data_IF_439728732840
#
_entry.id   IF_439728732840
#
_cell.length_a   1.000
_cell.length_b   1.000
_cell.length_c   1.000
_cell.angle_alpha   90.00
_cell.angle_beta   90.00
_cell.angle_gamma   90.00
#
_symmetry.space_group_name_H-M   'P 1'
#
loop_
_entity.id
_entity.type
_entity.pdbx_description
1 polymer ?
#
# COMPACT_ATOMS: atom_id res chain seq x y z
N UNK A 1 -57.45 74.34 -40.15
CA UNK A 1 -56.79 73.40 -39.64
C UNK A 1 -55.62 73.23 -40.14
N UNK A 2 -54.49 73.42 -39.14
CA UNK A 2 -53.11 73.54 -39.53
C UNK A 2 -52.39 74.25 -38.04
N UNK A 3 -52.72 74.42 -37.23
CA UNK A 3 -52.32 74.94 -35.87
C UNK A 3 -51.58 73.58 -35.44
N UNK A 4 -50.30 73.56 -35.16
CA UNK A 4 -49.58 72.41 -34.45
C UNK A 4 -47.88 72.62 -34.89
N UNK A 5 -47.05 72.53 -34.08
CA UNK A 5 -45.91 72.44 -34.25
C UNK A 5 -44.43 73.80 -34.25
N UNK A 6 -44.97 74.50 -33.71
CA UNK A 6 -43.49 75.13 -33.26
C UNK A 6 -42.88 75.25 -31.79
N UNK A 7 -43.73 74.47 -31.16
CA UNK A 7 -43.32 74.23 -29.52
C UNK A 7 -42.51 73.11 -29.38
N UNK A 8 -42.80 72.05 -30.48
CA UNK A 8 -42.25 70.87 -30.55
C UNK A 8 -40.77 70.64 -30.59
N UNK A 9 -39.97 71.69 -31.39
CA UNK A 9 -39.16 71.60 -32.25
C UNK A 9 -37.87 72.20 -31.28
N UNK A 10 -38.49 73.41 -30.17
CA UNK A 10 -37.93 74.41 -29.12
C UNK A 10 -37.68 73.18 -27.83
N UNK A 11 -38.61 72.08 -27.89
CA UNK A 11 -38.22 71.01 -26.59
C UNK A 11 -37.41 70.06 -27.12
N UNK A 12 -37.05 69.65 -27.87
CA UNK A 12 -36.17 68.54 -28.73
C UNK A 12 -34.81 69.66 -28.60
N UNK A 13 -34.37 71.18 -29.15
CA UNK A 13 -33.32 71.86 -28.85
C UNK A 13 -32.73 71.96 -27.59
N UNK A 14 -33.74 72.14 -26.37
CA UNK A 14 -33.21 71.42 -25.37
C UNK A 14 -32.17 70.76 -24.51
N UNK A 15 -32.77 69.30 -25.35
CA UNK A 15 -32.27 68.29 -24.91
C UNK A 15 -30.97 67.98 -25.40
N UNK A 16 -30.22 68.90 -26.35
CA UNK A 16 -29.09 69.22 -27.33
C UNK A 16 -27.81 70.02 -26.55
N UNK A 17 -27.98 70.68 -25.27
CA UNK A 17 -27.53 70.69 -24.34
C UNK A 17 -26.26 70.02 -23.94
N UNK A 18 -24.78 70.54 -23.95
CA UNK A 18 -23.63 70.37 -24.04
C UNK A 18 -23.77 69.12 -22.04
N UNK A 19 -24.70 70.07 -21.25
CA UNK A 19 -25.09 68.99 -19.93
C UNK A 19 -25.41 67.63 -20.48
N UNK A 20 -26.85 67.29 -21.01
CA UNK A 20 -27.17 66.06 -21.63
C UNK A 20 -26.23 64.86 -22.59
N UNK A 21 -25.85 66.08 -23.07
CA UNK A 21 -24.31 65.05 -23.68
C UNK A 21 -23.41 64.80 -22.97
N UNK A 22 -23.64 65.21 -21.82
CA UNK A 22 -21.99 65.03 -20.97
C UNK A 22 -22.30 63.56 -19.92
N UNK A 23 -24.19 63.78 -20.03
CA UNK A 23 -24.59 63.07 -18.99
C UNK A 23 -24.61 61.37 -20.18
N UNK A 24 -25.11 61.55 -21.23
CA UNK A 24 -25.22 60.53 -22.11
C UNK A 24 -23.77 59.60 -22.25
N UNK A 25 -22.57 60.52 -22.69
CA UNK A 25 -21.49 60.05 -22.69
C UNK A 25 -21.11 59.10 -20.92
N UNK A 26 -21.15 59.55 -19.94
CA UNK A 26 -21.05 59.08 -18.21
C UNK A 26 -21.61 57.67 -18.40
N UNK A 27 -23.11 57.68 -18.86
CA UNK A 27 -23.91 56.65 -19.01
C UNK A 27 -22.94 55.64 -19.81
N UNK A 28 -22.72 56.07 -21.07
CA UNK A 28 -22.06 55.19 -22.07
C UNK A 28 -20.93 54.45 -21.48
N UNK A 29 -19.91 55.39 -20.98
CA UNK A 29 -18.95 55.04 -19.96
C UNK A 29 -18.80 54.05 -19.38
N UNK A 30 -20.11 53.84 -18.20
CA UNK A 30 -20.58 53.39 -17.26
C UNK A 30 -20.94 51.68 -17.70
N UNK A 31 -21.39 52.15 -18.95
CA UNK A 31 -21.72 50.36 -19.67
C UNK A 31 -20.70 49.35 -19.90
N UNK A 32 -19.61 49.89 -19.82
CA UNK A 32 -18.59 49.45 -20.04
C UNK A 32 -17.87 48.57 -18.52
N UNK A 33 -17.44 49.02 -17.90
CA UNK A 33 -16.96 48.50 -16.38
C UNK A 33 -18.53 47.50 -15.88
N UNK A 34 -19.57 47.77 -16.12
CA UNK A 34 -20.79 47.49 -15.88
C UNK A 34 -20.47 45.77 -16.44
N UNK A 35 -20.09 45.93 -17.97
CA UNK A 35 -20.22 44.79 -19.13
C UNK A 35 -19.27 44.15 -18.49
N UNK A 36 -17.77 44.38 -18.56
CA UNK A 36 -16.68 44.33 -18.02
C UNK A 36 -16.84 43.07 -16.84
N UNK A 37 -17.46 43.83 -15.48
CA UNK A 37 -17.89 42.49 -14.43
C UNK A 37 -18.73 42.03 -15.11
N UNK A 38 -19.80 41.99 -15.42
CA UNK A 38 -21.01 40.89 -15.96
C UNK A 38 -20.21 39.59 -16.93
N UNK A 39 -18.93 39.93 -17.88
CA UNK A 39 -18.13 39.29 -18.79
C UNK A 39 -17.11 38.41 -17.56
N UNK A 40 -16.61 39.18 -17.04
CA UNK A 40 -15.52 37.89 -15.47
C UNK A 40 -16.48 37.15 -15.08
N UNK A 41 -18.03 37.86 -14.17
CA UNK A 41 -18.87 36.66 -13.39
C UNK A 41 -19.07 35.38 -14.50
N UNK A 42 -19.47 35.75 -15.73
CA UNK A 42 -20.04 34.59 -16.60
C UNK A 42 -19.00 33.70 -16.81
N UNK A 43 -17.94 33.93 -17.06
CA UNK A 43 -16.59 33.48 -17.56
C UNK A 43 -16.14 32.70 -16.10
N UNK A 44 -16.15 33.24 -15.08
CA UNK A 44 -16.13 32.30 -13.68
C UNK A 44 -16.85 30.98 -13.44
N UNK A 45 -18.05 31.27 -13.98
CA UNK A 45 -19.03 30.21 -13.60
C UNK A 45 -19.13 29.57 -14.86
N UNK A 46 -18.37 29.90 -16.02
CA UNK A 46 -18.06 29.00 -17.11
C UNK A 46 -17.47 27.79 -16.31
N UNK A 47 -16.05 28.50 -15.99
CA UNK A 47 -14.98 27.87 -15.77
C UNK A 47 -15.36 26.82 -15.00
N UNK A 48 -15.86 27.70 -13.54
CA UNK A 48 -16.36 26.34 -12.73
C UNK A 48 -17.25 25.32 -12.77
N UNK A 49 -18.29 25.39 -14.14
CA UNK A 49 -19.11 24.47 -14.43
C UNK A 49 -18.24 23.61 -15.66
N UNK A 50 -17.23 23.93 -16.03
CA UNK A 50 -16.36 23.41 -16.70
C UNK A 50 -15.87 22.48 -15.88
N UNK A 51 -14.79 22.86 -14.66
CA UNK A 51 -14.33 22.16 -14.12
C UNK A 51 -15.08 20.94 -13.23
N UNK A 52 -16.33 21.55 -12.86
CA UNK A 52 -16.95 20.40 -12.17
C UNK A 52 -17.92 19.45 -13.15
N UNK A 53 -17.78 19.63 -14.14
CA UNK A 53 -18.68 19.14 -15.56
C UNK A 53 -17.79 17.79 -15.24
N UNK A 54 -16.36 18.16 -16.05
CA UNK A 54 -14.96 17.42 -15.86
C UNK A 54 -14.59 16.48 -14.97
N UNK A 55 -14.84 16.67 -13.25
CA UNK A 55 -14.74 15.83 -12.27
C UNK A 55 -15.48 14.96 -12.58
N UNK A 56 -17.06 15.34 -12.16
CA UNK A 56 -17.88 14.34 -12.62
C UNK A 56 -17.71 13.04 -13.83
N UNK A 57 -17.70 13.72 -15.10
CA UNK A 57 -17.44 12.91 -16.11
C UNK A 57 -15.82 11.49 -15.81
N UNK A 58 -14.70 12.45 -15.19
CA UNK A 58 -13.80 11.42 -14.57
C UNK A 58 -14.19 10.61 -13.89
N UNK A 59 -15.25 10.53 -12.73
CA UNK A 59 -15.80 9.92 -11.14
C UNK A 59 -16.67 9.38 -11.89
N UNK A 60 -17.21 9.50 -13.03
CA UNK A 60 -18.24 8.48 -13.46
C UNK A 60 -17.28 7.39 -14.64
N UNK A 61 -16.37 8.18 -15.16
CA UNK A 61 -15.43 6.91 -16.22
C UNK A 61 -15.00 5.99 -15.13
N UNK A 62 -14.00 6.74 -13.64
CA UNK A 62 -13.50 5.48 -13.09
C UNK A 62 -14.38 4.92 -12.24
N UNK A 63 -16.05 5.13 -12.24
CA UNK A 63 -16.86 4.35 -11.58
C UNK A 63 -17.56 3.23 -12.64
N UNK A 64 -17.27 3.04 -13.54
CA UNK A 64 -17.73 2.56 -15.11
C UNK A 64 -16.55 1.38 -15.02
N UNK A 65 -15.41 1.93 -14.75
CA UNK A 65 -14.28 1.46 -15.24
C UNK A 65 -14.44 0.37 -13.93
N UNK A 66 -14.24 0.36 -12.72
CA UNK A 66 -14.28 -0.24 -11.32
C UNK A 66 -15.70 -1.04 -11.83
N UNK A 67 -16.54 -0.64 -12.25
CA UNK A 67 -17.99 -1.61 -12.23
C UNK A 67 -17.71 -2.77 -13.24
N UNK A 68 -17.25 -2.29 -14.36
CA UNK A 68 -16.87 -3.59 -15.30
C UNK A 68 -15.59 -4.68 -15.36
N UNK A 69 -14.90 -4.16 -13.97
CA UNK A 69 -13.68 -4.99 -13.59
C UNK A 69 -13.82 -5.73 -12.15
N UNK A 70 -14.99 -6.59 -12.11
CA UNK A 70 -15.51 -7.09 -10.74
C UNK A 70 -14.07 -8.11 -10.12
N UNK A 71 -13.32 -8.08 -10.97
CA UNK A 71 -12.11 -9.15 -10.43
C UNK A 71 -11.17 -8.84 -9.96
N UNK A 72 -11.20 -6.78 -9.56
CA UNK A 72 -10.39 -5.98 -8.90
C UNK A 72 -10.81 -5.95 -6.91
N UNK A 73 -12.65 -6.72 -6.80
CA UNK A 73 -12.82 -6.67 -5.96
C UNK A 73 -12.81 -8.20 -5.48
N UNK A 74 -12.49 -9.00 -6.21
CA UNK A 74 -12.56 -10.51 -5.74
C UNK A 74 -11.34 -10.68 -4.87
N UNK A 75 -11.99 -11.25 -3.57
CA UNK A 75 -11.14 -11.55 -2.88
C UNK A 75 -9.92 -12.69 -2.58
N UNK A 76 -9.83 -13.29 -3.51
CA UNK A 76 -8.61 -13.68 -4.32
C UNK A 76 -7.81 -12.91 -4.69
N UNK A 77 -7.34 -11.93 -5.44
CA UNK A 77 -6.91 -10.76 -6.11
C UNK A 77 -6.74 -9.48 -6.10
N UNK A 78 -8.30 -9.08 -5.16
CA UNK A 78 -8.42 -7.50 -5.28
C UNK A 78 -8.51 -7.27 -3.91
N UNK A 79 -9.15 -5.96 -3.70
CA UNK A 79 -9.26 -5.43 -2.00
C UNK A 79 -10.16 -5.61 -1.45
N UNK A 80 -9.51 -6.39 -0.48
CA UNK A 80 -11.08 -6.54 0.55
C UNK A 80 -12.06 -5.74 0.75
N UNK A 81 -13.04 -5.79 1.51
CA UNK A 81 -14.21 -5.06 1.71
C UNK A 81 -13.91 -4.71 2.72
N UNK A 82 -13.21 -5.50 3.63
CA UNK A 82 -13.04 -5.16 4.87
C UNK A 82 -11.47 -5.29 5.22
N UNK A 83 -10.72 -4.35 5.46
CA UNK A 83 -9.37 -4.32 6.06
C UNK A 83 -9.58 -4.85 7.02
N UNK A 84 -9.00 -5.70 7.64
CA UNK A 84 -10.18 -6.39 8.97
C UNK A 84 -8.74 -6.68 10.43
N UNK A 85 -7.49 -6.56 9.97
CA UNK A 85 -6.50 -6.51 11.06
C UNK A 85 -5.10 -6.15 10.39
N UNK A 86 -4.57 -5.09 12.03
CA UNK A 86 -3.38 -5.18 11.82
C UNK A 86 -2.78 -5.83 11.60
N UNK A 87 -2.93 -7.16 11.25
CA UNK A 87 -1.83 -8.58 11.10
C UNK A 87 -2.03 -8.87 9.61
N UNK A 88 -2.86 -8.21 9.06
CA UNK A 88 -2.64 -8.75 7.69
C UNK A 88 -1.64 -8.49 6.68
N UNK A 89 -1.05 -9.30 5.70
CA UNK A 89 -0.11 -9.02 5.20
C UNK A 89 -0.36 -8.78 3.79
N UNK A 90 0.43 -7.32 3.20
CA UNK A 90 -0.02 -7.03 1.70
C UNK A 90 1.07 -6.92 0.62
N UNK A 91 1.00 -7.62 -0.71
CA UNK A 91 1.95 -7.47 -1.53
C UNK A 91 1.89 -6.44 -2.48
N UNK A 92 3.37 -6.12 -3.05
CA UNK A 92 3.38 -4.77 -3.85
C UNK A 92 3.83 -5.26 -4.78
N UNK A 93 3.67 -4.33 -5.84
CA UNK A 93 4.65 -5.06 -7.14
C UNK A 93 5.38 -4.66 -7.39
N UNK A 94 6.76 -5.06 -7.50
CA UNK A 94 8.20 -4.91 -8.22
C UNK A 94 8.58 -4.99 -9.52
N UNK A 95 9.21 -4.36 -9.74
CA UNK A 95 9.92 -4.11 -11.47
C UNK A 95 11.18 -5.52 -11.08
N UNK A 96 11.67 -6.23 -10.35
CA UNK A 96 12.34 -7.38 -10.77
C UNK A 96 12.23 -8.34 -9.23
N UNK A 97 12.28 -9.44 -10.01
CA UNK A 97 12.64 -10.62 -8.97
C UNK A 97 14.03 -10.57 -7.78
N UNK A 98 14.22 -10.53 -6.73
CA UNK A 98 14.73 -10.62 -5.61
C UNK A 98 16.03 -11.65 -6.19
N UNK A 99 17.16 -11.23 -6.18
CA UNK A 99 18.70 -11.86 -5.98
C UNK A 99 18.60 -12.28 -4.77
N UNK A 100 18.62 -13.53 -4.41
CA UNK A 100 18.68 -14.02 -3.22
C UNK A 100 20.50 -14.34 -2.88
N UNK A 101 21.62 -14.41 -4.12
CA UNK A 101 22.89 -14.33 -3.26
C UNK A 101 23.02 -13.17 -3.41
N UNK A 102 22.38 -11.81 -3.34
CA UNK A 102 22.94 -10.23 -3.34
C UNK A 102 22.79 -9.68 -1.98
N UNK A 103 23.82 -9.33 -1.04
CA UNK A 103 23.47 -8.94 0.31
C UNK A 103 22.47 -7.48 0.42
N UNK A 104 23.06 -6.90 -1.16
CA UNK A 104 22.22 -5.60 -1.09
C UNK A 104 20.47 -5.23 -1.11
N UNK A 105 20.05 -6.08 -1.19
CA UNK A 105 18.62 -6.30 -1.80
C UNK A 105 17.64 -4.93 -2.35
N UNK A 106 18.63 -4.35 -3.34
CA UNK A 106 18.20 -3.60 -4.20
C UNK A 106 16.67 -3.47 -4.80
N UNK A 107 16.62 -4.70 -5.17
CA UNK A 107 15.19 -5.04 -6.10
C UNK A 107 14.05 -4.43 -5.11
N UNK A 108 14.41 -4.31 -3.84
CA UNK A 108 13.02 -3.85 -2.55
C UNK A 108 13.26 -2.08 -3.00
N UNK A 109 13.86 -1.31 -3.28
CA UNK A 109 14.27 0.07 -2.75
C UNK A 109 12.98 0.69 -3.51
N UNK A 110 12.61 0.79 -4.11
CA UNK A 110 11.07 1.22 -4.63
C UNK A 110 9.36 1.73 -4.07
N UNK A 111 9.69 0.09 -3.33
CA UNK A 111 8.92 -0.31 -1.91
C UNK A 111 9.05 -0.37 -0.55
N UNK A 112 10.24 0.04 -0.44
CA UNK A 112 10.78 -0.12 1.08
C UNK A 112 9.77 0.61 1.86
N UNK A 113 9.78 1.61 1.63
CA UNK A 113 8.91 2.79 2.51
C UNK A 113 7.51 1.89 2.94
N UNK A 114 7.03 0.90 2.29
CA UNK A 114 5.77 0.25 2.71
C UNK A 114 5.56 -0.54 3.59
N UNK A 115 7.13 -0.24 4.20
CA UNK A 115 7.32 -1.81 4.89
C UNK A 115 6.71 -1.74 6.55
N UNK A 116 5.86 -2.85 6.72
CA UNK A 116 5.50 -2.70 8.07
C UNK A 116 6.63 -2.92 9.63
N UNK A 117 6.35 -2.33 10.51
CA UNK A 117 7.39 -2.37 11.49
C UNK A 117 6.96 -3.67 12.61
N UNK A 118 7.63 -4.72 12.57
CA UNK A 118 7.08 -5.37 14.06
C UNK A 118 7.97 -5.40 15.09
N UNK A 119 7.70 -5.53 16.47
CA UNK A 119 8.09 -5.06 17.61
C UNK A 119 7.52 -5.54 18.80
N UNK A 120 7.86 -4.66 19.96
CA UNK A 120 7.25 -4.90 21.30
C UNK A 120 5.64 -5.52 21.12
N UNK A 121 4.97 -4.84 20.37
CA UNK A 121 3.28 -5.37 20.28
C UNK A 121 2.88 -6.87 19.94
N UNK A 122 3.86 -7.07 19.10
CA UNK A 122 3.98 -8.41 18.46
C UNK A 122 4.98 -9.98 19.24
N UNK A 123 5.42 -8.99 20.06
CA UNK A 123 6.50 -10.83 21.00
C UNK A 123 5.03 -11.53 21.30
N UNK A 124 5.78 -12.75 21.36
CA UNK A 124 5.28 -13.89 21.25
C UNK A 124 6.22 -14.31 22.05
N UNK A 125 7.19 -14.73 23.15
CA UNK A 125 7.83 -15.06 23.78
C UNK A 125 9.25 -14.11 23.98
N UNK A 126 9.83 -13.80 25.06
CA UNK A 126 10.49 -12.60 25.20
C UNK A 126 10.42 -12.05 27.27
N UNK A 127 11.75 -11.62 27.49
CA UNK A 127 11.65 -11.06 28.68
C UNK A 127 10.75 -9.34 28.49
N UNK A 128 10.45 -9.42 30.37
CA UNK A 128 9.37 -7.92 30.78
C UNK A 128 10.03 -6.88 30.32
N UNK A 129 11.54 -6.40 30.15
CA UNK A 129 12.37 -5.75 29.92
C UNK A 129 12.73 -5.50 28.87
N UNK A 130 12.20 -5.20 27.05
CA UNK A 130 12.05 -5.41 25.70
C UNK A 130 12.78 -4.38 25.34
N UNK A 131 14.35 -4.22 24.39
CA UNK A 131 14.65 -3.03 23.79
C UNK A 131 14.65 -3.40 22.26
N UNK A 132 13.74 -2.40 21.13
CA UNK A 132 13.93 -2.60 20.01
C UNK A 132 15.36 -3.62 19.04
N UNK A 133 16.16 -2.77 19.84
CA UNK A 133 17.80 -3.19 19.74
C UNK A 133 17.72 -5.20 19.84
N UNK A 134 16.80 -6.12 20.82
CA UNK A 134 17.33 -7.43 21.10
C UNK A 134 16.31 -7.91 20.10
N UNK A 135 15.06 -8.05 19.63
CA UNK A 135 14.65 -8.46 18.36
C UNK A 135 13.62 -7.03 17.84
N UNK A 136 14.11 -7.02 16.54
CA UNK A 136 12.55 -6.24 15.94
C UNK A 136 12.84 -6.45 14.60
N UNK A 137 11.93 -6.35 13.32
CA UNK A 137 11.84 -6.40 12.21
C UNK A 137 11.04 -5.27 11.33
N UNK A 138 11.46 -5.08 9.78
CA UNK A 138 10.61 -4.40 9.29
C UNK A 138 10.00 -5.95 8.46
N UNK A 139 9.12 -6.27 7.97
CA UNK A 139 8.71 -6.74 6.93
C UNK A 139 8.07 -6.40 5.45
N UNK A 140 7.68 -7.00 4.92
CA UNK A 140 7.44 -6.28 3.61
C UNK A 140 7.07 -7.56 2.49
N UNK A 141 6.23 -7.18 1.66
CA UNK A 141 5.85 -8.64 0.33
C UNK A 141 6.15 -8.09 -0.73
N UNK A 142 5.88 -8.64 -1.58
CA UNK A 142 6.40 -8.02 -3.35
C UNK A 142 5.88 -9.52 -4.61
N UNK A 143 5.26 -8.91 -5.45
CA UNK A 143 5.16 -9.61 -6.61
C UNK A 143 6.12 -9.30 -7.78
N UNK A 144 6.66 -10.21 -8.06
CA UNK A 144 7.10 -9.89 -10.02
C UNK A 144 6.16 -9.78 -10.99
N UNK A 145 6.14 -9.37 -12.35
CA UNK A 145 5.70 -8.97 -13.04
C UNK A 145 5.11 -10.27 -13.62
N UNK A 146 5.69 -11.83 -13.41
CA UNK A 146 5.21 -13.16 -14.05
C UNK A 146 4.11 -13.60 -12.92
N UNK A 147 4.00 -12.70 -11.69
CA UNK A 147 3.04 -13.16 -11.07
C UNK A 147 3.25 -14.81 -10.32
N UNK A 148 4.28 -15.36 -10.83
CA UNK A 148 4.80 -16.92 -10.37
C UNK A 148 4.88 -17.19 -8.91
N UNK A 149 5.48 -16.06 -8.28
CA UNK A 149 6.07 -16.35 -6.77
C UNK A 149 5.44 -14.96 -5.95
N UNK A 150 5.83 -15.07 -4.54
CA UNK A 150 5.17 -13.58 -3.61
C UNK A 150 7.25 -13.60 -3.08
N UNK A 151 7.27 -12.63 -2.77
CA UNK A 151 8.69 -12.70 -2.17
C UNK A 151 8.65 -11.75 -1.03
N UNK A 152 9.06 -12.02 -0.09
CA UNK A 152 8.87 -11.69 1.41
C UNK A 152 10.04 -11.19 2.12
N UNK A 153 10.28 -9.95 2.61
CA UNK A 153 11.69 -9.45 2.69
C UNK A 153 11.74 -9.06 4.35
N UNK A 154 12.42 -9.67 5.21
CA UNK A 154 12.34 -9.54 6.10
C UNK A 154 13.89 -8.72 7.30
N UNK A 155 13.96 -7.29 7.09
CA UNK A 155 14.91 -6.95 8.06
C UNK A 155 15.21 -7.12 9.22
N UNK A 156 15.81 -7.13 9.70
CA UNK A 156 15.82 -7.76 11.17
C UNK A 156 16.98 -7.16 11.92
N UNK A 157 16.72 -6.44 12.80
CA UNK A 157 16.96 -5.65 14.33
C UNK A 157 17.62 -6.62 15.15
N UNK A 158 18.99 -6.84 15.32
CA UNK A 158 19.29 -8.26 16.47
C UNK A 158 20.57 -7.64 16.45
N UNK A 159 20.65 -8.26 17.94
CA UNK A 159 22.36 -7.72 18.70
C UNK A 159 23.47 -8.79 18.52
N UNK A 160 22.99 -10.27 18.32
CA UNK A 160 23.67 -11.28 18.59
C UNK A 160 23.51 -12.36 17.69
N UNK A 161 23.34 -11.80 16.01
CA UNK A 161 23.26 -13.26 15.03
C UNK A 161 24.01 -14.32 14.95
N UNK A 162 23.15 -15.53 15.34
CA UNK A 162 23.72 -16.59 15.53
C UNK A 162 23.56 -17.70 14.62
N UNK A 163 24.33 -18.55 13.63
CA UNK A 163 23.81 -19.46 12.53
C UNK A 163 23.73 -20.89 13.27
N UNK A 164 22.55 -21.23 12.66
CA UNK A 164 22.62 -22.98 13.27
C UNK A 164 24.16 -24.06 12.93
N UNK A 165 23.75 -24.62 14.12
CA UNK A 165 25.07 -25.63 14.29
C UNK A 165 25.23 -26.33 13.18
N UNK A 166 26.19 -26.46 12.94
CA UNK A 166 26.84 -27.42 11.77
C UNK A 166 26.80 -29.05 12.44
N UNK A 167 26.89 -29.35 13.72
CA UNK A 167 27.12 -30.37 14.20
C UNK A 167 25.77 -30.88 14.91
N UNK A 168 24.93 -31.13 14.97
CA UNK A 168 23.19 -31.94 15.60
C UNK A 168 22.33 -31.60 14.58
N UNK A 169 21.11 -32.76 15.52
CA UNK A 169 19.89 -32.91 14.11
C UNK A 169 19.11 -31.96 14.81
N UNK A 170 19.09 -30.68 15.49
CA UNK A 170 18.60 -29.71 15.78
C UNK A 170 18.56 -28.67 14.63
N UNK A 171 17.06 -28.28 13.84
CA UNK A 171 16.97 -27.33 12.86
C UNK A 171 17.08 -25.83 13.60
N UNK A 172 16.42 -26.17 15.00
CA UNK A 172 16.10 -24.58 15.71
C UNK A 172 17.29 -24.12 16.66
N UNK A 173 18.61 -24.42 16.26
CA UNK A 173 19.64 -24.06 16.86
C UNK A 173 20.34 -22.89 16.69
N UNK A 174 20.02 -21.77 15.34
CA UNK A 174 20.49 -20.66 15.49
C UNK A 174 18.80 -19.76 15.11
N UNK A 175 18.71 -18.50 15.26
CA UNK A 175 18.42 -17.45 14.52
C UNK A 175 17.53 -18.36 12.94
N UNK A 176 16.28 -18.18 13.22
CA UNK A 176 15.49 -18.67 12.00
C UNK A 176 13.95 -17.88 11.88
N UNK A 177 13.33 -17.86 10.52
CA UNK A 177 12.21 -17.60 10.44
C UNK A 177 11.45 -18.70 10.63
N UNK A 178 10.04 -18.59 10.79
CA UNK A 178 8.96 -19.36 11.02
C UNK A 178 8.21 -19.13 10.23
N UNK A 179 7.61 -19.73 9.45
CA UNK A 179 6.65 -19.49 8.40
C UNK A 179 5.35 -20.25 9.14
N UNK A 180 3.77 -19.93 9.08
CA UNK A 180 3.04 -20.36 9.30
C UNK A 180 2.17 -20.46 8.68
N UNK A 181 1.54 -21.73 7.54
CA UNK A 181 0.52 -21.67 6.64
C UNK A 181 -0.71 -22.36 6.62
N UNK A 182 -2.03 -22.01 6.74
CA UNK A 182 -3.42 -22.96 7.11
C UNK A 182 -4.28 -22.33 5.76
N UNK A 183 -4.47 -23.30 5.48
CA UNK A 183 -5.53 -23.34 4.38
C UNK A 183 -7.07 -23.64 4.91
N UNK A 184 -8.04 -22.45 5.00
CA UNK A 184 -8.84 -23.05 5.49
C UNK A 184 -9.65 -24.30 5.65
N UNK A 185 -10.32 -25.22 7.07
CA UNK A 185 -10.52 -26.36 6.89
C UNK A 185 -9.40 -27.46 6.58
N UNK A 186 -7.97 -27.24 6.81
CA UNK A 186 -7.01 -27.92 6.94
C UNK A 186 -5.96 -27.82 8.04
N UNK A 187 -5.30 -28.59 8.49
CA UNK A 187 -4.41 -28.47 9.65
C UNK A 187 -3.19 -27.97 8.65
N UNK A 188 -2.90 -26.72 9.97
CA UNK A 188 -1.19 -25.30 9.75
C UNK A 188 -0.59 -26.41 9.69
N UNK A 189 0.26 -25.74 8.71
CA UNK A 189 1.88 -26.28 8.46
C UNK A 189 2.58 -25.59 8.78
N UNK A 190 3.40 -26.12 9.45
CA UNK A 190 4.64 -24.93 9.75
C UNK A 190 5.64 -24.76 8.94
N UNK A 191 6.67 -24.10 9.10
CA UNK A 191 8.17 -24.50 8.54
C UNK A 191 8.72 -23.88 8.96
N UNK A 192 10.42 -23.77 9.39
CA UNK A 192 11.02 -23.85 9.84
C UNK A 192 12.18 -22.88 8.55
N UNK A 193 12.82 -22.10 8.45
CA UNK A 193 13.79 -21.53 7.50
C UNK A 193 14.85 -21.19 8.69
N UNK A 194 16.52 -21.55 7.80
CA UNK A 194 17.17 -21.34 8.95
C UNK A 194 18.65 -22.01 8.34
N UNK A 195 19.99 -20.63 9.07
CA UNK A 195 20.89 -20.42 7.67
C UNK A 195 22.18 -21.89 8.59
N UNK A 196 23.32 -22.30 7.69
CA UNK A 196 24.36 -22.31 8.81
C UNK A 196 25.69 -21.31 8.51
N UNK A 197 24.96 -20.91 6.93
CA UNK A 197 26.35 -19.42 7.26
C UNK A 197 25.31 -18.55 6.28
N UNK A 198 26.09 -17.44 6.15
CA UNK A 198 25.41 -16.10 5.20
C UNK A 198 24.96 -17.19 3.94
N UNK A 199 23.81 -16.63 2.96
CA UNK A 199 23.47 -17.29 1.92
C UNK A 199 21.91 -17.68 2.07
N UNK A 200 22.14 -18.78 1.57
CA UNK A 200 20.60 -20.29 1.22
C UNK A 200 20.45 -20.91 2.55
N UNK A 201 19.25 -20.36 2.79
CA UNK A 201 18.74 -21.04 4.27
C UNK A 201 18.10 -22.64 3.40
N UNK A 202 18.40 -23.44 4.77
CA UNK A 202 17.52 -24.83 4.76
C UNK A 202 16.01 -24.65 5.60
N UNK A 203 14.81 -25.20 4.65
CA UNK A 203 13.74 -24.89 5.37
C UNK A 203 13.52 -26.57 5.39
N UNK A 204 12.29 -26.37 6.99
CA UNK A 204 12.21 -27.79 6.79
C UNK A 204 10.62 -27.95 7.58
N UNK A 205 9.78 -28.78 7.64
CA UNK A 205 8.35 -28.82 7.45
C UNK A 205 8.29 -29.19 9.30
N UNK A 206 7.46 -28.40 10.23
CA UNK A 206 7.65 -28.66 11.57
C UNK A 206 6.77 -29.43 11.97
N UNK A 207 6.43 -29.89 13.37
CA UNK A 207 5.80 -30.40 14.07
C UNK A 207 4.58 -29.64 14.82
N UNK A 208 3.72 -29.03 15.28
CA UNK A 208 2.41 -28.25 15.67
C UNK A 208 3.50 -27.76 16.97
N UNK A 209 4.48 -28.20 18.14
CA UNK A 209 5.19 -27.98 18.96
C UNK A 209 6.80 -26.94 18.60
N UNK A 210 6.92 -27.12 17.05
CA UNK A 210 8.22 -26.53 16.99
C UNK A 210 9.34 -27.40 17.30
N UNK A 211 9.20 -28.10 18.48
CA UNK A 211 10.25 -29.03 18.60
C UNK A 211 10.91 -30.33 17.74
N UNK A 212 10.50 -30.14 16.45
CA UNK A 212 11.14 -31.40 15.56
C UNK A 212 10.48 -31.11 14.15
N UNK A 213 11.23 -31.33 13.23
CA UNK A 213 10.44 -31.19 12.06
C UNK A 213 10.23 -32.62 11.65
N UNK A 214 8.61 -32.62 11.11
CA UNK A 214 7.96 -33.80 10.67
C UNK A 214 8.90 -35.05 9.64
N UNK A 215 9.80 -34.44 9.20
CA UNK A 215 10.67 -35.37 8.45
C UNK A 215 12.67 -34.40 8.82
N UNK A 216 13.48 -35.27 8.63
CA UNK A 216 14.73 -34.70 8.18
C UNK A 216 14.99 -34.29 6.94
N UNK A 217 13.95 -34.26 6.10
CA UNK A 217 13.73 -34.13 4.95
C UNK A 217 13.70 -32.15 4.35
N UNK A 218 14.79 -31.76 3.49
CA UNK A 218 14.17 -30.13 3.37
C UNK A 218 13.29 -29.94 2.25
N UNK A 219 12.65 -29.20 2.44
CA UNK A 219 10.78 -28.32 2.21
C UNK A 219 12.01 -27.92 0.93
N UNK A 220 11.46 -28.03 -0.42
CA UNK A 220 11.97 -27.25 -1.14
C UNK A 220 10.82 -26.66 -2.39
N UNK A 221 9.73 -26.54 -2.06
CA UNK A 221 9.07 -25.55 -2.55
C UNK A 221 9.40 -23.87 -2.27
N UNK A 222 9.75 -23.74 -0.98
CA UNK A 222 10.14 -22.23 -0.67
C UNK A 222 11.53 -22.35 -1.12
N UNK A 223 12.06 -21.07 -1.07
CA UNK A 223 13.83 -20.61 -1.15
C UNK A 223 13.84 -19.49 -0.57
N UNK A 224 14.51 -19.48 0.18
CA UNK A 224 15.50 -18.09 1.63
C UNK A 224 17.05 -17.97 1.08
N UNK A 225 17.30 -16.53 1.26
CA UNK A 225 18.51 -16.40 2.04
C UNK A 225 18.88 -15.24 3.09
N UNK A 226 19.50 -15.73 3.91
CA UNK A 226 19.91 -14.85 5.27
C UNK A 226 21.19 -14.36 4.88
N UNK A 227 21.37 -12.95 5.16
CA UNK A 227 22.46 -12.02 4.70
C UNK A 227 22.91 -11.22 6.51
N UNK A 228 23.88 -10.82 6.66
CA UNK A 228 24.19 -10.60 7.84
C UNK A 228 24.35 -8.73 7.87
N UNK A 229 23.51 -8.07 8.78
CA UNK A 229 24.04 -6.76 8.04
C UNK A 229 25.07 -6.35 9.50
N UNK A 230 24.67 -4.38 9.45
CA UNK A 230 25.74 -3.86 10.68
C UNK A 230 24.53 -3.74 11.83
N UNK A 231 23.64 -4.35 12.00
CA UNK A 231 22.58 -4.10 13.24
C UNK A 231 21.65 -5.45 12.60
N UNK A 232 21.92 -6.47 12.37
CA UNK A 232 21.37 -7.38 12.50
C UNK A 232 21.43 -8.33 11.61
N UNK A 233 20.34 -8.52 10.02
CA UNK A 233 20.64 -9.72 9.12
C UNK A 233 19.29 -9.56 8.56
N UNK A 234 19.38 -9.74 6.99
CA UNK A 234 18.04 -9.41 6.33
C UNK A 234 17.77 -11.06 5.59
N UNK A 235 16.52 -11.30 5.58
CA UNK A 235 16.12 -12.64 4.96
C UNK A 235 15.24 -12.14 3.59
N UNK A 236 15.52 -12.72 3.03
CA UNK A 236 14.25 -12.87 1.90
C UNK A 236 13.85 -14.35 1.26
N UNK A 237 12.40 -14.49 1.04
CA UNK A 237 11.95 -15.70 1.03
C UNK A 237 10.79 -15.68 -0.03
N UNK A 238 11.39 -16.43 -1.10
CA UNK A 238 10.34 -17.11 -1.97
C UNK A 238 9.40 -17.87 -2.03
N UNK A 239 7.85 -17.38 -2.15
CA UNK A 239 7.00 -18.23 -2.07
C UNK A 239 5.88 -18.37 -3.52
N UNK A 240 5.91 -19.50 -3.72
CA UNK A 240 5.00 -20.33 -4.80
C UNK A 240 3.82 -19.54 -4.53
N UNK A 241 3.51 -18.57 -5.15
CA UNK A 241 2.02 -18.00 -5.36
C UNK A 241 0.86 -19.13 -5.31
N UNK A 242 0.54 -19.99 -6.14
CA UNK A 242 -0.01 -21.37 -5.94
C UNK A 242 -0.45 -22.31 -4.58
N UNK A 243 0.51 -21.45 -2.77
CA UNK A 243 0.31 -21.68 -1.93
C UNK A 243 -0.40 -20.58 -1.88
N UNK A 244 -1.01 -19.52 -1.97
CA UNK A 244 -1.30 -18.58 -1.14
C UNK A 244 -2.60 -18.28 -2.77
N UNK A 245 -3.67 -18.82 -1.83
CA UNK A 245 -5.29 -19.11 -2.25
C UNK A 245 -6.01 -18.28 -1.59
N UNK A 246 -7.89 -18.45 -2.04
CA UNK A 246 -8.31 -17.85 -0.67
C UNK A 246 -8.46 -18.94 0.25
N UNK A 247 -8.47 -17.99 1.12
CA UNK A 247 -8.76 -18.88 2.85
C UNK A 247 -7.65 -19.12 3.02
N UNK A 248 -6.26 -18.44 3.09
CA UNK A 248 -5.00 -19.09 2.64
C UNK A 248 -4.45 -18.19 4.01
N UNK A 249 -4.30 -18.49 5.69
CA UNK A 249 -3.77 -17.87 6.29
C UNK A 249 -2.31 -18.14 6.29
N UNK A 250 -1.39 -17.20 6.50
CA UNK A 250 0.13 -16.96 6.21
C UNK A 250 0.00 -15.85 7.62
N UNK A 251 1.75 -16.40 8.03
CA UNK A 251 1.89 -15.38 9.56
C UNK A 251 3.69 -15.88 9.19
N UNK A 252 4.25 -14.89 9.60
CA UNK A 252 6.00 -15.22 10.04
C UNK A 252 6.00 -15.01 11.22
N UNK A 253 7.63 -15.62 12.31
CA UNK A 253 7.63 -15.02 13.06
C UNK A 253 9.23 -15.08 13.09
N UNK A 254 9.90 -14.27 13.61
CA UNK A 254 11.22 -14.45 13.63
C UNK A 254 11.71 -14.95 15.05
N UNK A 255 12.59 -16.03 15.33
CA UNK A 255 13.30 -16.45 16.38
C UNK A 255 14.49 -16.23 16.74
N UNK A 256 15.16 -15.46 17.86
CA UNK A 256 16.81 -15.04 17.95
C UNK A 256 16.72 -16.01 19.22
N UNK A 257 18.01 -16.52 18.82
CA UNK A 257 19.24 -17.74 20.03
C UNK A 257 20.34 -16.84 20.18
N UNK A 258 20.60 -15.74 21.70
CA UNK A 258 21.57 -15.24 21.58
C UNK A 258 22.68 -16.41 22.30
N UNK A 259 22.21 -17.36 23.07
CA UNK A 259 23.06 -18.04 23.50
C UNK A 259 24.16 -19.55 22.83
N UNK A 260 25.25 -19.09 22.37
CA UNK A 260 25.89 -19.88 21.57
C UNK A 260 26.16 -21.86 22.41
N UNK A 261 25.90 -22.15 23.51
CA UNK A 261 25.66 -23.05 23.77
C UNK A 261 24.41 -23.79 23.88
N UNK A 262 23.77 -23.37 24.98
CA UNK A 262 22.21 -23.42 25.46
C UNK A 262 21.46 -23.47 23.61
N UNK A 263 21.37 -22.46 23.35
CA UNK A 263 20.81 -22.64 21.80
C UNK A 263 19.29 -22.71 21.65
N UNK A 264 18.73 -22.21 23.29
CA UNK A 264 16.83 -21.81 23.54
C UNK A 264 17.00 -20.41 22.95
N UNK A 265 15.66 -20.54 22.41
CA UNK A 265 14.88 -19.52 21.95
C UNK A 265 14.70 -18.42 23.15
N UNK A 266 15.55 -17.16 22.94
CA UNK A 266 15.81 -15.95 23.63
C UNK A 266 14.55 -15.19 23.41
N UNK A 267 14.05 -14.39 22.16
CA UNK A 267 12.98 -13.95 21.81
C UNK A 267 12.20 -14.60 20.64
N UNK A 268 11.33 -14.53 20.66
CA UNK A 268 10.33 -14.38 18.99
C UNK A 268 9.10 -13.06 18.88
N UNK A 269 9.23 -12.59 17.45
CA UNK A 269 8.52 -11.32 17.45
C UNK A 269 8.15 -12.06 15.77
N UNK A 270 6.14 -12.00 16.01
CA UNK A 270 5.23 -11.97 15.01
C UNK A 270 4.74 -11.05 14.03
N UNK A 271 4.45 -11.24 12.56
CA UNK A 271 3.69 -10.49 12.23
C UNK A 271 1.79 -10.85 12.93
N UNK A 272 1.98 -11.30 14.02
CA UNK A 272 0.76 -11.54 14.70
C UNK A 272 0.89 -11.24 16.27
N UNK A 273 0.24 -11.45 16.92
CA UNK A 273 0.36 -10.88 18.59
C UNK A 273 0.04 -12.39 19.46
N UNK A 274 -0.68 -13.26 18.82
CA UNK A 274 -0.67 -14.55 19.36
C UNK A 274 -0.72 -15.58 19.11
N UNK A 275 -0.18 -16.65 19.84
CA UNK A 275 0.09 -17.83 18.24
C UNK A 275 -1.52 -18.94 18.37
N UNK A 276 -2.39 -18.67 19.01
CA UNK A 276 -3.73 -18.61 18.15
C UNK A 276 -4.01 -17.88 16.62
N UNK A 277 -3.63 -16.58 17.00
CA UNK A 277 -3.88 -15.66 16.10
C UNK A 277 -3.01 -15.84 14.38
N UNK A 278 -1.92 -16.63 14.51
CA UNK A 278 -1.25 -17.34 13.55
C UNK A 278 -2.24 -17.45 12.44
N UNK A 279 -2.98 -18.57 12.29
CA UNK A 279 -3.99 -18.79 11.41
C UNK A 279 -5.51 -17.97 10.77
N UNK A 280 -4.80 -16.78 11.21
CA UNK A 280 -6.16 -15.15 11.27
C UNK A 280 -5.40 -14.59 9.94
N UNK A 281 -4.37 -14.20 9.48
CA UNK A 281 -3.58 -13.24 9.05
C UNK A 281 -4.06 -13.39 7.73
N UNK A 282 -4.59 -13.14 6.81
CA UNK A 282 -5.29 -12.92 5.12
C UNK A 282 -3.58 -12.31 4.40
N UNK A 283 -3.25 -12.77 3.20
CA UNK A 283 -2.70 -11.78 2.05
C UNK A 283 -3.43 -11.78 1.79
N UNK A 284 -3.11 -10.29 0.99
CA UNK A 284 -3.94 -9.50 -0.31
C UNK A 284 -2.64 -9.52 -1.61
N UNK A 285 -3.35 -9.37 -2.30
CA UNK A 285 -2.64 -9.81 -3.79
C UNK A 285 -2.57 -8.28 -3.98
N UNK A 286 -1.92 -7.14 -4.85
CA UNK A 286 -2.33 -6.37 -5.58
C UNK A 286 -2.80 -6.90 -6.36
N UNK A 287 -4.33 -6.03 -6.82
CA UNK A 287 -4.84 -6.19 -8.25
C UNK A 287 -4.05 -5.38 -9.23
N UNK A 288 -3.63 -5.90 -9.96
CA UNK A 288 -2.76 -5.12 -10.72
C UNK A 288 -3.17 -4.22 -11.68
N UNK A 289 -4.83 -4.20 -12.11
CA UNK A 289 -5.71 -3.18 -13.22
C UNK A 289 -5.90 -2.30 -12.14
N UNK A 290 -6.02 -2.46 -10.72
CA UNK A 290 -6.85 -0.84 -10.26
C UNK A 290 -5.95 0.58 -9.98
N UNK A 291 -4.37 0.01 -9.40
CA UNK A 291 -3.28 1.59 -9.63
C UNK A 291 -3.01 2.01 -10.96
N UNK A 292 -2.92 0.94 -11.75
CA UNK A 292 -2.82 1.57 -13.00
C UNK A 292 -3.91 2.44 -14.04
N UNK A 293 -5.21 1.52 -13.48
CA UNK A 293 -6.32 2.54 -13.76
C UNK A 293 -7.33 3.13 -13.32
N UNK A 294 -6.60 3.62 -12.08
CA UNK A 294 -6.91 4.59 -11.72
C UNK A 294 -5.22 6.07 -12.30
N UNK A 295 -4.64 5.84 -12.11
CA UNK A 295 -3.64 6.68 -13.05
C UNK A 295 -3.67 6.69 -14.14
N UNK A 296 -4.64 5.95 -15.00
CA UNK A 296 -5.17 5.95 -16.22
C UNK A 296 -5.74 7.44 -16.94
N UNK A 297 -6.16 8.19 -15.39
CA UNK A 297 -7.51 8.98 -15.22
C UNK A 297 -6.31 10.16 -14.41
N UNK A 298 -5.39 10.80 -15.26
CA UNK A 298 -4.43 11.54 -15.07
C UNK A 298 -5.34 13.52 -15.10
N UNK A 299 -6.00 13.63 -14.54
CA UNK A 299 -6.80 14.63 -14.63
C UNK A 299 -5.62 16.01 -13.35
N UNK A 300 -5.00 17.27 -14.67
CA UNK A 300 -4.36 18.17 -13.42
C UNK A 300 -5.21 18.73 -12.57
N UNK A 301 -4.70 18.78 -11.42
CA UNK A 301 -5.40 19.47 -10.07
C UNK A 301 -6.56 18.99 -9.70
N UNK A 302 -6.54 17.86 -10.01
CA UNK A 302 -7.56 16.41 -9.10
C UNK A 302 -7.17 15.58 -8.47
N UNK A 303 -7.74 14.94 -6.96
CA UNK A 303 -7.41 14.36 -6.27
C UNK A 303 -8.84 13.19 -6.35
N UNK A 304 -8.46 12.30 -6.45
CA UNK A 304 -9.48 11.07 -6.87
C UNK A 304 -9.18 10.04 -5.70
N UNK A 305 -10.22 9.82 -4.65
CA UNK A 305 -9.87 8.63 -3.53
C UNK A 305 -11.23 7.62 -3.87
N UNK A 306 -10.99 6.67 -4.04
CA UNK A 306 -11.32 5.08 -3.79
C UNK A 306 -11.38 5.06 -2.44
N UNK A 307 -12.86 4.63 -1.48
CA UNK A 307 -13.30 4.59 -0.33
C UNK A 307 -14.20 2.91 -0.05
N UNK A 308 -13.89 2.18 0.81
CA UNK A 308 -14.78 1.31 1.11
C UNK A 308 -16.44 1.58 1.89
N UNK A 309 -17.17 0.37 2.24
CA UNK A 309 -18.34 0.64 2.99
C UNK A 309 -18.18 1.48 4.44
N UNK A 310 -17.29 1.86 4.82
CA UNK A 310 -16.59 2.48 5.73
C UNK A 310 -16.33 3.55 5.87
N UNK A 311 -16.15 4.18 4.89
CA UNK A 311 -15.30 5.48 4.40
C UNK A 311 -14.24 5.80 4.38
N UNK A 312 -13.40 4.31 4.41
CA UNK A 312 -11.72 4.62 4.83
C UNK A 312 -11.16 4.34 2.90
N UNK A 313 -10.02 4.91 2.96
CA UNK A 313 -9.37 5.35 1.45
C UNK A 313 -8.68 3.86 1.25
N UNK A 314 -8.89 3.54 0.06
CA UNK A 314 -8.49 2.16 -0.46
C UNK A 314 -7.34 2.56 -1.38
N UNK A 315 -7.86 3.44 -2.15
CA UNK A 315 -6.87 4.09 -2.88
C UNK A 315 -6.77 5.70 -3.12
N UNK A 316 -5.62 6.42 -3.84
CA UNK A 316 -5.82 7.66 -3.75
C UNK A 316 -4.99 7.55 -5.43
N UNK A 317 -5.17 8.91 -6.64
CA UNK A 317 -4.60 9.46 -7.55
C UNK A 317 -4.66 10.86 -7.66
N UNK A 318 -3.57 11.49 -8.36
CA UNK A 318 -3.34 12.63 -8.97
C UNK A 318 -3.19 13.42 -7.42
N UNK A 319 -2.57 15.08 -7.52
CA UNK A 319 -2.65 15.54 -6.30
C UNK A 319 -3.29 17.11 -6.85
N UNK A 320 -3.35 17.45 -5.34
CA UNK A 320 -4.00 18.84 -5.48
C UNK A 320 -2.38 19.97 -5.40
N UNK A 321 -2.14 20.77 -6.09
CA UNK A 321 -2.00 21.73 -6.19
C UNK A 321 -2.09 22.61 -4.90
N UNK A 322 -1.40 22.95 -3.69
CA UNK A 322 -1.25 23.55 -2.78
C UNK A 322 -0.34 24.89 -2.59
#
# INVERSE_FOLDING_TARGET
MGVLNHNFILRLRRWGGIRNKLIFAIILFLTIPVMGYKMLQEMNQFLLRGQENALSMASQAVATVLHNNPELFNPETGIPHQLSSDQDLYVHEMADPPDFDNPDFSEWSAILERSIEYGEPHILRGEQQYQSSDLSFQHLMGISSDSRYIYALFRVTDNTTLFRRHKGLRVDSGDHLRIHLQHQNRKPRNYLATAYEPGLMSIYRMEASWEKPQSGKHERIFTASMHPSPTGYTIELKIPRKLIRENTALSFSIVDIDDPHERTPHMEVGTFKEHTAASLNHVYLPAPSMERMIHAIDLPDARFSITDQHRRVVATAGTLLT
#
